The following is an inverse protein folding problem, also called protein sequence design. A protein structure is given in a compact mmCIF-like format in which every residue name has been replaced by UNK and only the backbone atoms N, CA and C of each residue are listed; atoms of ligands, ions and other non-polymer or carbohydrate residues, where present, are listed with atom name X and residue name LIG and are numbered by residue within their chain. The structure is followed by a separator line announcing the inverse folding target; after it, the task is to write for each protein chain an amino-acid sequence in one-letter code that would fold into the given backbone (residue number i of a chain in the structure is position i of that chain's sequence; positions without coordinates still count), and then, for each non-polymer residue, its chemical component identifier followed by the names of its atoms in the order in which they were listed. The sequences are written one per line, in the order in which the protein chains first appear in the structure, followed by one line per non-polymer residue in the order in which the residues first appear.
data_IF_409778613426
#
_entry.id   IF_409778613426
#
_cell.length_a   1.000
_cell.length_b   1.000
_cell.length_c   1.000
_cell.angle_alpha   90.00
_cell.angle_beta   90.00
_cell.angle_gamma   90.00
#
_symmetry.space_group_name_H-M   'P 1'
#
loop_
_entity.id
_entity.type
_entity.pdbx_description
1 polymer ?
#
# COMPACT_ATOMS: atom_id res chain seq x y z
N UNK A 1 -24.57 -108.07 -8.27
CA UNK A 1 -24.90 -106.49 -7.62
C UNK A 1 -24.39 -105.64 -8.30
N UNK A 2 -25.10 -104.56 -8.01
CA UNK A 2 -24.23 -102.74 -8.53
C UNK A 2 -22.58 -102.64 -8.66
N UNK A 3 -22.89 -101.67 -9.95
CA UNK A 3 -21.42 -100.96 -9.98
C UNK A 3 -21.46 -100.38 -11.37
N UNK A 4 -22.26 -100.87 -12.90
CA UNK A 4 -22.19 -99.86 -14.04
C UNK A 4 -22.93 -98.82 -14.12
N UNK A 5 -23.62 -97.89 -13.36
CA UNK A 5 -24.47 -97.10 -13.59
C UNK A 5 -23.62 -95.97 -12.77
N UNK A 6 -22.99 -96.09 -11.83
CA UNK A 6 -21.53 -94.91 -10.86
C UNK A 6 -20.71 -94.20 -11.96
N UNK A 7 -19.92 -95.44 -13.39
CA UNK A 7 -19.17 -95.10 -13.23
C UNK A 7 -19.43 -94.48 -15.08
N UNK A 8 -20.14 -94.54 -16.11
CA UNK A 8 -20.30 -93.62 -16.90
C UNK A 8 -21.13 -92.51 -16.50
N UNK A 9 -21.94 -92.56 -15.48
CA UNK A 9 -22.39 -90.76 -14.80
C UNK A 9 -21.18 -90.25 -14.46
N UNK A 10 -20.08 -91.13 -14.09
CA UNK A 10 -19.08 -89.81 -13.20
C UNK A 10 -18.05 -90.27 -14.31
N UNK A 11 -17.86 -90.14 -15.66
CA UNK A 11 -17.57 -90.13 -16.93
C UNK A 11 -17.77 -88.92 -17.67
N UNK A 12 -19.73 -88.89 -17.48
CA UNK A 12 -20.24 -88.10 -18.09
C UNK A 12 -20.04 -86.60 -17.32
N UNK A 13 -20.11 -86.79 -15.79
CA UNK A 13 -19.69 -85.39 -15.32
C UNK A 13 -18.34 -85.46 -15.26
N UNK A 14 -17.12 -85.75 -15.66
CA UNK A 14 -15.71 -85.42 -15.72
C UNK A 14 -15.65 -84.81 -16.80
N UNK A 15 -16.27 -85.14 -17.51
CA UNK A 15 -16.55 -84.65 -19.29
C UNK A 15 -17.35 -82.93 -19.31
N UNK A 16 -18.15 -83.22 -18.55
CA UNK A 16 -19.22 -81.57 -18.43
C UNK A 16 -18.04 -80.70 -17.30
N UNK A 17 -17.29 -81.21 -16.14
CA UNK A 17 -16.65 -80.36 -15.59
C UNK A 17 -14.94 -79.71 -16.21
N UNK A 18 -14.51 -80.56 -17.32
CA UNK A 18 -13.34 -80.28 -17.96
C UNK A 18 -13.91 -79.89 -18.90
N UNK A 19 -14.93 -79.36 -19.84
CA UNK A 19 -15.36 -78.47 -20.95
C UNK A 19 -16.14 -77.20 -19.77
N UNK A 20 -16.55 -77.09 -18.45
CA UNK A 20 -16.76 -75.77 -17.50
C UNK A 20 -15.76 -75.68 -17.38
N UNK A 21 -14.76 -76.02 -16.54
CA UNK A 21 -13.60 -75.48 -15.77
C UNK A 21 -12.78 -74.22 -16.68
N UNK A 22 -12.53 -74.47 -18.03
CA UNK A 22 -12.14 -73.22 -18.87
C UNK A 22 -12.91 -71.75 -19.20
N UNK A 23 -14.50 -72.28 -19.24
CA UNK A 23 -15.22 -71.05 -19.32
C UNK A 23 -15.46 -70.69 -18.00
N UNK A 24 -15.57 -70.81 -16.98
CA UNK A 24 -15.05 -70.73 -15.47
C UNK A 24 -14.22 -69.73 -15.33
N UNK A 25 -12.65 -70.32 -15.36
CA UNK A 25 -11.37 -69.66 -15.58
C UNK A 25 -11.92 -67.98 -16.19
N UNK A 26 -12.64 -68.12 -17.79
CA UNK A 26 -12.39 -66.93 -18.41
C UNK A 26 -13.30 -65.98 -17.78
N UNK A 27 -14.74 -66.26 -17.71
CA UNK A 27 -15.67 -65.35 -16.69
C UNK A 27 -15.05 -64.98 -15.54
N UNK A 28 -14.71 -65.76 -14.72
CA UNK A 28 -13.59 -65.26 -13.38
C UNK A 28 -12.45 -64.13 -13.86
N UNK A 29 -11.84 -64.45 -14.83
CA UNK A 29 -10.55 -63.52 -15.03
C UNK A 29 -11.35 -62.36 -16.04
N UNK A 30 -12.66 -62.36 -16.55
CA UNK A 30 -13.57 -61.05 -17.23
C UNK A 30 -13.82 -60.38 -16.02
N UNK A 31 -14.41 -61.28 -14.73
CA UNK A 31 -15.38 -60.15 -13.97
C UNK A 31 -14.42 -59.65 -13.12
N UNK A 32 -13.22 -60.52 -12.88
CA UNK A 32 -12.02 -59.75 -11.97
C UNK A 32 -11.30 -58.31 -12.69
N UNK A 33 -11.11 -58.35 -13.92
CA UNK A 33 -10.55 -57.36 -14.54
C UNK A 33 -11.52 -56.16 -14.80
N UNK A 34 -12.91 -56.73 -14.81
CA UNK A 34 -13.94 -55.74 -15.10
C UNK A 34 -13.70 -55.07 -13.93
N UNK A 35 -13.94 -55.12 -12.61
CA UNK A 35 -13.79 -54.96 -11.01
C UNK A 35 -12.69 -54.29 -10.80
N UNK A 36 -11.03 -54.67 -11.37
CA UNK A 36 -10.37 -54.20 -11.54
C UNK A 36 -10.59 -52.37 -12.14
N UNK A 37 -10.84 -52.33 -13.29
CA UNK A 37 -10.74 -51.57 -13.92
C UNK A 37 -11.91 -50.39 -13.59
N UNK A 38 -13.16 -51.12 -12.91
CA UNK A 38 -14.26 -49.46 -12.77
C UNK A 38 -13.81 -49.90 -11.21
N UNK A 39 -12.73 -50.44 -9.99
CA UNK A 39 -12.57 -49.87 -9.03
C UNK A 39 -11.35 -49.02 -9.35
N UNK A 40 -10.38 -48.66 -10.35
CA UNK A 40 -9.29 -48.54 -10.98
C UNK A 40 -9.36 -46.72 -11.57
N UNK A 41 -10.70 -46.85 -12.54
CA UNK A 41 -11.60 -45.73 -12.82
C UNK A 41 -12.05 -44.78 -12.16
N UNK A 42 -12.40 -45.59 -10.59
CA UNK A 42 -13.25 -44.52 -9.83
C UNK A 42 -12.10 -44.13 -8.57
N UNK A 43 -11.25 -44.80 -9.29
CA UNK A 43 -9.97 -43.84 -8.25
C UNK A 43 -9.26 -42.82 -8.87
N UNK A 44 -8.84 -42.91 -10.02
CA UNK A 44 -8.21 -41.97 -11.03
C UNK A 44 -8.88 -41.22 -11.71
N UNK A 45 -9.92 -41.22 -12.06
CA UNK A 45 -10.75 -40.19 -12.43
C UNK A 45 -11.16 -39.00 -11.90
N UNK A 46 -11.36 -39.23 -10.92
CA UNK A 46 -11.75 -37.70 -9.57
C UNK A 46 -10.52 -37.17 -9.53
N UNK A 47 -9.50 -37.64 -9.47
CA UNK A 47 -8.28 -37.32 -9.33
C UNK A 47 -7.14 -36.77 -10.42
N UNK A 48 -7.98 -37.26 -11.56
CA UNK A 48 -7.17 -36.32 -12.89
C UNK A 48 -8.08 -35.22 -12.99
N UNK A 49 -9.36 -35.14 -12.94
CA UNK A 49 -10.20 -34.10 -13.06
C UNK A 49 -10.09 -33.02 -12.19
N UNK A 50 -9.26 -33.57 -10.78
CA UNK A 50 -9.09 -32.30 -9.64
C UNK A 50 -7.58 -31.78 -10.20
N UNK A 51 -6.76 -32.69 -11.08
CA UNK A 51 -5.76 -31.97 -11.51
C UNK A 51 -5.62 -30.81 -12.47
N UNK A 52 -6.62 -31.53 -13.31
CA UNK A 52 -7.00 -30.73 -14.70
C UNK A 52 -7.46 -29.10 -14.18
N UNK A 53 -8.31 -29.13 -12.54
CA UNK A 53 -9.24 -27.94 -11.99
C UNK A 53 -8.01 -27.21 -11.58
N UNK A 54 -7.38 -27.84 -10.90
CA UNK A 54 -5.88 -27.31 -10.44
C UNK A 54 -5.05 -26.36 -11.45
N UNK A 55 -4.46 -27.63 -12.71
CA UNK A 55 -3.96 -26.39 -13.31
C UNK A 55 -4.68 -25.22 -13.49
N UNK A 56 -6.18 -25.43 -14.28
CA UNK A 56 -7.08 -24.10 -14.49
C UNK A 56 -6.65 -23.11 -13.51
N UNK A 57 -7.28 -23.17 -12.42
CA UNK A 57 -6.93 -22.24 -11.32
C UNK A 57 -5.49 -21.93 -11.02
N UNK A 58 -3.99 -22.67 -11.09
CA UNK A 58 -3.17 -22.05 -11.44
C UNK A 58 -2.74 -21.35 -12.60
N UNK A 59 -3.16 -21.22 -13.70
CA UNK A 59 -3.15 -20.67 -14.91
C UNK A 59 -3.84 -18.93 -14.48
N UNK A 60 -4.82 -19.60 -13.76
CA UNK A 60 -5.96 -18.27 -13.54
C UNK A 60 -5.00 -17.40 -12.39
N UNK A 61 -4.39 -18.17 -11.59
CA UNK A 61 -3.60 -17.21 -10.15
C UNK A 61 -2.31 -16.49 -11.12
N UNK A 62 -2.10 -17.17 -12.04
CA UNK A 62 -0.57 -16.37 -12.44
C UNK A 62 -0.61 -15.52 -13.68
N UNK A 63 -1.88 -15.49 -14.13
CA UNK A 63 -2.87 -14.37 -14.89
C UNK A 63 -2.78 -12.84 -13.87
N UNK A 64 -3.43 -13.16 -12.54
CA UNK A 64 -3.46 -12.63 -11.71
C UNK A 64 -2.38 -11.74 -11.11
N UNK A 65 -1.66 -12.76 -11.01
CA UNK A 65 -0.20 -11.95 -10.69
C UNK A 65 0.71 -11.17 -11.63
N UNK A 66 1.12 -11.52 -12.55
CA UNK A 66 1.20 -11.11 -13.64
C UNK A 66 0.74 -9.53 -13.81
N UNK A 67 0.00 -9.55 -13.74
CA UNK A 67 -1.54 -8.47 -13.53
C UNK A 67 -0.95 -7.23 -12.64
N UNK A 68 -0.95 -7.76 -11.29
CA UNK A 68 -0.62 -7.43 -10.02
C UNK A 68 0.99 -6.57 -10.75
N UNK A 69 1.86 -7.49 -10.78
CA UNK A 69 3.12 -6.99 -11.31
C UNK A 69 3.15 -5.85 -11.99
N UNK A 70 2.46 -5.94 -12.89
CA UNK A 70 2.46 -4.56 -13.80
C UNK A 70 1.83 -3.30 -13.25
N UNK A 71 0.81 -3.72 -12.47
CA UNK A 71 0.08 -2.74 -11.91
C UNK A 71 1.19 -1.98 -10.97
N UNK A 72 1.91 -2.48 -9.65
CA UNK A 72 2.94 -2.35 -8.78
C UNK A 72 3.85 -1.62 -9.68
N UNK A 73 4.39 -2.05 -10.96
CA UNK A 73 5.65 -1.38 -11.54
C UNK A 73 5.22 0.20 -12.17
N UNK A 74 3.75 0.20 -12.50
CA UNK A 74 2.88 1.39 -13.25
C UNK A 74 2.98 2.24 -11.86
N UNK A 75 2.90 1.87 -10.61
CA UNK A 75 2.50 2.66 -9.67
C UNK A 75 3.97 3.23 -9.13
N UNK A 76 4.67 2.22 -8.92
CA UNK A 76 5.71 2.71 -8.59
C UNK A 76 6.84 3.68 -9.22
N UNK A 77 6.34 3.52 -11.04
CA UNK A 77 6.78 4.76 -12.07
C UNK A 77 6.05 6.02 -11.62
N UNK A 78 5.02 6.25 -11.56
CA UNK A 78 4.18 7.02 -11.21
C UNK A 78 4.56 7.85 -9.79
N UNK A 79 4.41 7.25 -8.93
CA UNK A 79 5.21 7.81 -7.50
C UNK A 79 6.62 8.32 -7.75
N UNK A 80 7.52 7.62 -8.23
CA UNK A 80 8.73 8.15 -9.10
C UNK A 80 8.52 9.62 -10.07
N UNK A 81 7.84 9.45 -10.97
CA UNK A 81 7.02 10.64 -11.29
C UNK A 81 6.53 11.76 -10.51
N UNK A 82 5.65 11.52 -10.07
CA UNK A 82 5.37 12.43 -8.88
C UNK A 82 6.37 13.29 -8.15
N UNK A 83 7.15 12.31 -7.19
CA UNK A 83 8.11 12.93 -6.59
C UNK A 83 8.87 14.27 -7.01
N UNK A 84 9.45 13.57 -8.34
CA UNK A 84 9.93 14.70 -9.10
C UNK A 84 9.26 15.84 -9.77
N UNK A 85 8.26 15.93 -9.82
CA UNK A 85 6.86 16.76 -10.11
C UNK A 85 7.20 17.60 -8.80
N UNK A 86 6.85 17.08 -7.61
CA UNK A 86 6.60 17.72 -6.50
C UNK A 86 8.44 18.41 -5.87
N UNK A 87 9.19 17.41 -6.46
CA UNK A 87 10.63 18.52 -6.18
C UNK A 87 10.65 20.07 -6.78
N UNK A 88 10.87 19.41 -7.95
CA UNK A 88 10.51 20.57 -9.83
C UNK A 88 9.57 21.76 -8.51
N UNK A 89 8.45 21.30 -8.25
CA UNK A 89 7.50 22.59 -7.88
C UNK A 89 8.06 23.47 -6.57
N UNK A 90 8.73 22.64 -5.67
CA UNK A 90 9.15 23.12 -4.14
C UNK A 90 10.17 23.65 -4.47
N UNK A 91 11.21 23.14 -5.11
CA UNK A 91 12.27 24.76 -5.93
C UNK A 91 11.99 25.66 -6.68
N UNK A 92 11.07 25.87 -7.67
CA UNK A 92 10.65 26.86 -7.61
C UNK A 92 9.67 27.99 -6.97
N UNK A 93 9.18 27.15 -6.24
CA UNK A 93 8.58 28.03 -4.95
C UNK A 93 9.41 28.51 -3.46
N UNK A 94 10.64 28.19 -3.90
CA UNK A 94 11.66 28.38 -2.79
C UNK A 94 12.77 29.74 -3.44
N UNK A 95 12.69 29.24 -5.27
CA UNK A 95 13.18 30.62 -5.78
C UNK A 95 12.23 31.55 -5.39
N UNK A 96 10.99 31.62 -6.06
CA UNK A 96 9.95 32.61 -5.27
C UNK A 96 10.02 33.07 -3.96
N UNK A 97 10.26 32.38 -2.79
CA UNK A 97 10.95 32.74 -1.87
C UNK A 97 11.91 33.45 -1.70
N UNK A 98 13.27 33.19 -2.25
CA UNK A 98 14.10 34.04 -1.94
C UNK A 98 13.97 35.43 -2.57
N UNK A 99 13.43 35.27 -3.64
CA UNK A 99 13.12 36.44 -4.47
C UNK A 99 12.34 37.37 -3.58
N UNK A 100 11.14 36.96 -3.04
CA UNK A 100 10.28 37.97 -2.40
C UNK A 100 11.07 38.41 -1.22
N UNK A 101 11.52 37.01 -0.27
CA UNK A 101 12.65 37.77 0.62
C UNK A 101 13.63 39.04 0.02
N UNK A 102 14.27 38.97 -0.71
CA UNK A 102 15.06 40.28 -1.00
C UNK A 102 14.20 41.40 -1.72
N UNK A 103 12.84 41.03 -2.07
CA UNK A 103 12.03 42.19 -3.14
C UNK A 103 10.88 43.10 -2.31
N UNK A 104 10.34 41.99 -1.17
CA UNK A 104 9.44 42.56 -0.20
C UNK A 104 9.69 42.50 1.06
N UNK A 105 9.51 43.62 1.61
CA UNK A 105 9.62 43.72 2.83
C UNK A 105 8.59 43.15 3.82
N UNK A 106 7.07 42.58 3.52
CA UNK A 106 6.28 41.72 4.31
C UNK A 106 6.85 40.73 4.26
N UNK A 107 7.27 40.06 3.50
CA UNK A 107 7.84 38.74 3.10
C UNK A 107 8.83 38.57 4.15
N UNK A 108 9.93 39.35 3.95
CA UNK A 108 11.21 39.72 4.39
C UNK A 108 11.24 39.52 6.54
N UNK A 109 9.96 40.37 6.53
CA UNK A 109 9.83 40.27 8.16
C UNK A 109 9.20 38.73 8.30
N UNK A 110 8.46 38.77 7.82
CA UNK A 110 7.87 37.17 8.04
C UNK A 110 8.56 35.95 8.33
N UNK A 111 9.91 35.84 7.18
CA UNK A 111 10.46 35.32 7.69
C UNK A 111 11.88 35.43 8.62
N UNK A 112 12.48 36.91 8.50
CA UNK A 112 13.35 36.78 9.81
C UNK A 112 12.17 36.80 11.30
N UNK A 113 11.16 36.95 11.37
CA UNK A 113 10.81 36.63 12.70
C UNK A 113 10.62 35.14 12.53
N UNK A 114 10.23 33.85 11.37
CA UNK A 114 9.97 32.72 11.88
C UNK A 114 11.56 32.49 12.24
N UNK A 115 12.89 32.62 11.20
CA UNK A 115 14.21 32.06 11.61
C UNK A 115 14.08 32.54 13.35
N UNK A 116 14.29 33.99 13.56
CA UNK A 116 14.71 34.64 14.63
C UNK A 116 13.83 33.41 15.90
N UNK A 117 12.63 33.38 15.49
CA UNK A 117 11.67 33.10 16.84
C UNK A 117 12.76 31.13 17.02
N UNK A 118 12.70 30.26 15.71
CA UNK A 118 13.51 29.25 15.42
C UNK A 118 14.52 29.29 16.09
N UNK A 119 15.59 29.89 16.33
CA UNK A 119 17.05 30.17 16.85
C UNK A 119 16.91 30.81 18.32
N UNK A 120 16.05 31.22 18.91
CA UNK A 120 16.04 31.86 19.81
C UNK A 120 15.84 30.79 21.47
N UNK A 121 16.98 31.16 22.13
CA UNK A 121 17.47 30.00 22.52
C UNK A 121 17.08 31.27 24.49
N UNK A 122 17.37 30.66 25.21
CA UNK A 122 17.13 31.54 26.85
C UNK A 122 18.11 30.58 27.78
N UNK A 123 19.45 31.32 27.88
CA UNK A 123 20.46 30.52 29.42
C UNK A 123 20.11 30.63 30.23
N UNK A 124 19.98 29.57 31.19
CA UNK A 124 18.93 29.52 32.55
C UNK A 124 20.81 30.15 32.85
N UNK A 125 20.50 30.31 34.62
CA UNK A 125 21.85 30.78 35.62
C UNK A 125 22.51 29.45 35.71
N UNK A 126 21.80 28.27 35.25
CA UNK A 126 22.55 26.92 35.37
C UNK A 126 23.89 26.79 34.30
N UNK A 127 23.53 28.10 32.93
CA UNK A 127 24.20 26.97 31.89
C UNK A 127 23.05 26.24 30.99
N UNK A 128 21.99 26.24 31.52
CA UNK A 128 21.15 25.50 30.52
C UNK A 128 20.39 26.31 29.72
N UNK A 129 20.91 25.99 28.27
CA UNK A 129 20.06 26.23 27.04
C UNK A 129 18.48 26.13 26.84
N UNK A 130 17.50 26.74 26.79
CA UNK A 130 16.44 26.17 26.33
C UNK A 130 15.55 27.50 25.60
N UNK A 131 15.00 26.39 24.55
CA UNK A 131 14.40 27.47 23.61
C UNK A 131 13.27 28.07 23.67
N UNK A 132 12.73 29.29 23.35
CA UNK A 132 11.64 30.01 23.82
C UNK A 132 10.22 28.98 23.18
N UNK A 133 9.60 29.61 24.06
CA UNK A 133 8.31 28.38 23.68
C UNK A 133 7.27 28.80 23.07
N UNK A 134 6.99 30.42 22.82
CA UNK A 134 6.35 31.08 21.80
C UNK A 134 7.22 32.32 21.08
N UNK A 135 6.71 32.72 19.73
CA UNK A 135 7.32 33.87 19.30
C UNK A 135 6.76 35.05 19.47
N UNK A 136 7.55 36.00 19.55
CA UNK A 136 6.85 36.66 20.23
C UNK A 136 5.71 37.98 19.82
N UNK A 137 5.21 38.55 20.00
CA UNK A 137 4.01 39.23 19.38
C UNK A 137 4.18 39.97 18.29
N UNK A 138 5.45 40.54 17.90
CA UNK A 138 6.04 41.60 17.14
C UNK A 138 6.34 40.49 15.69
N UNK A 139 6.64 39.23 15.84
CA UNK A 139 6.68 38.19 15.67
C UNK A 139 5.76 37.36 14.46
N UNK A 140 4.90 37.21 15.73
CA UNK A 140 3.72 36.90 14.97
C UNK A 140 2.86 37.70 14.15
N UNK A 141 2.56 39.12 14.67
CA UNK A 141 2.14 39.64 14.21
C UNK A 141 3.13 39.95 12.51
N UNK A 142 4.12 39.65 12.39
CA UNK A 142 4.89 39.68 11.10
C UNK A 142 4.23 38.46 10.12
N UNK A 143 4.09 37.15 10.23
CA UNK A 143 3.92 35.95 10.02
C UNK A 143 2.62 35.91 9.41
N UNK A 144 1.22 36.49 10.35
CA UNK A 144 0.15 36.35 10.13
C UNK A 144 -0.55 37.51 9.32
N UNK A 145 0.29 38.91 9.14
CA UNK A 145 0.31 39.67 8.42
C UNK A 145 0.36 39.23 6.75
N UNK A 146 1.58 38.72 6.73
CA UNK A 146 1.99 38.19 5.35
C UNK A 146 1.43 36.59 5.06
N UNK A 147 0.51 35.95 5.89
CA UNK A 147 -0.28 34.74 5.71
C UNK A 147 -1.66 35.73 5.15
N UNK A 148 -2.27 36.61 5.72
CA UNK A 148 -3.68 37.59 5.42
C UNK A 148 -3.44 37.63 4.09
N UNK A 149 -2.25 38.33 3.56
CA UNK A 149 -2.12 39.35 2.10
C UNK A 149 -1.67 38.36 1.26
N UNK A 150 -1.04 37.22 1.16
CA UNK A 150 -0.90 36.01 0.41
C UNK A 150 -2.07 35.20 0.67
N UNK A 151 -2.70 34.93 1.10
CA UNK A 151 -3.68 33.88 1.60
C UNK A 151 -5.42 33.99 0.81
N UNK A 152 -4.53 35.03 -0.24
CA UNK A 152 -6.53 35.67 -0.83
C UNK A 152 -6.81 35.03 -2.67
N UNK A 153 -7.40 33.74 -1.96
CA UNK A 153 -7.53 32.77 -3.01
C UNK A 153 -6.82 31.46 -2.76
N UNK A 154 -5.89 31.13 -1.89
CA UNK A 154 -5.72 30.31 -1.11
C UNK A 154 -5.63 29.97 0.39
N UNK A 155 -5.60 28.60 0.98
CA UNK A 155 -5.52 28.18 2.28
C UNK A 155 -4.77 28.86 3.19
N UNK A 156 -4.86 29.73 4.20
CA UNK A 156 -3.46 30.33 4.82
C UNK A 156 -2.44 29.18 5.44
N UNK A 157 -3.21 27.94 5.51
CA UNK A 157 -1.81 27.25 5.86
C UNK A 157 -0.76 26.79 4.42
N UNK A 158 -1.22 26.79 3.70
CA UNK A 158 -0.37 26.70 2.35
C UNK A 158 0.62 28.01 2.44
N UNK A 159 0.55 28.97 2.82
CA UNK A 159 1.27 30.19 2.45
C UNK A 159 2.08 30.30 3.61
N UNK A 160 1.54 29.66 4.96
CA UNK A 160 2.53 29.22 6.19
C UNK A 160 3.41 28.36 6.14
N UNK A 161 2.90 27.20 5.58
CA UNK A 161 4.36 26.54 5.34
C UNK A 161 5.10 26.63 4.05
N UNK A 162 4.66 27.89 3.19
CA UNK A 162 5.66 28.19 2.04
C UNK A 162 6.79 29.55 2.59
N UNK A 163 6.38 30.05 3.77
CA UNK A 163 7.08 30.82 4.73
C UNK A 163 8.34 29.95 5.67
N UNK A 164 7.66 28.77 6.15
CA UNK A 164 8.49 28.68 6.77
C UNK A 164 9.71 27.33 5.87
N UNK A 165 9.35 26.87 5.05
CA UNK A 165 10.01 26.24 4.37
C UNK A 165 11.49 27.06 3.48
N UNK A 166 10.90 28.28 3.32
CA UNK A 166 11.56 29.85 2.91
C UNK A 166 12.62 29.91 4.13
N UNK A 167 12.05 30.31 5.12
CA UNK A 167 12.73 30.39 6.07
C UNK A 167 14.04 29.28 6.81
N UNK A 168 13.63 28.00 6.77
CA UNK A 168 14.50 27.34 7.00
C UNK A 168 15.70 26.86 6.30
N UNK A 169 14.94 26.88 4.98
CA UNK A 169 16.56 27.50 3.39
C UNK A 169 17.35 28.98 3.93
N UNK A 170 16.80 29.95 4.48
CA UNK A 170 17.49 31.26 3.97
C UNK A 170 18.05 30.82 5.41
N UNK A 171 17.36 30.65 6.66
CA UNK A 171 18.02 30.62 8.27
C UNK A 171 19.37 29.49 8.13
N UNK A 172 19.23 28.34 7.26
CA UNK A 172 20.10 27.25 7.26
C UNK A 172 19.79 26.73 8.80
N UNK A 173 18.31 26.64 8.84
CA UNK A 173 17.98 26.04 9.98
C UNK A 173 17.79 24.60 10.02
N UNK A 174 18.74 24.20 11.16
CA UNK A 174 18.81 22.27 11.68
C UNK A 174 17.86 22.06 11.41
N UNK A 175 17.17 20.54 11.64
CA UNK A 175 15.97 19.90 11.59
C UNK A 175 14.96 20.34 12.71
N UNK A 176 15.57 20.25 13.78
CA UNK A 176 14.99 20.76 15.43
C UNK A 176 14.11 22.23 14.87
N UNK A 177 14.91 23.15 14.53
CA UNK A 177 14.79 24.87 14.37
C UNK A 177 13.50 25.21 13.17
N UNK A 178 13.90 24.10 12.60
CA UNK A 178 13.24 24.16 11.49
C UNK A 178 12.08 23.19 11.87
N UNK A 179 11.83 22.56 12.52
CA UNK A 179 9.99 21.64 12.97
C UNK A 179 9.76 23.22 13.48
N UNK A 180 10.28 23.70 14.26
CA UNK A 180 9.91 25.00 15.25
C UNK A 180 9.05 26.11 14.67
N UNK A 181 10.14 26.31 13.30
CA UNK A 181 9.78 27.19 12.42
C UNK A 181 8.48 26.87 11.40
N UNK A 182 8.30 25.66 11.29
CA UNK A 182 6.89 24.87 10.78
C UNK A 182 5.65 25.07 11.31
N UNK A 183 5.62 24.12 12.84
CA UNK A 183 4.69 24.32 13.63
C UNK A 183 4.09 25.75 13.89
N UNK A 184 5.26 26.59 14.28
CA UNK A 184 4.48 28.37 14.30
C UNK A 184 3.78 28.55 13.08
N UNK A 185 4.54 28.77 11.99
CA UNK A 185 3.67 29.56 11.00
C UNK A 185 2.45 28.02 10.71
N UNK A 186 2.36 27.22 10.58
CA UNK A 186 0.87 26.29 10.92
C UNK A 186 0.32 26.48 12.00
N UNK A 187 0.84 26.75 13.10
CA UNK A 187 0.05 27.40 13.95
C UNK A 187 -0.63 28.60 14.24
N UNK A 188 -0.19 29.87 13.39
CA UNK A 188 -0.51 30.59 13.38
C UNK A 188 -1.68 30.66 12.20
N UNK A 189 -1.22 30.30 10.88
CA UNK A 189 -2.36 29.76 10.07
C UNK A 189 -3.46 29.24 10.29
N UNK A 190 -3.51 27.78 10.79
CA UNK A 190 -4.42 27.47 11.62
C UNK A 190 -5.04 28.11 12.05
N UNK A 191 -5.55 29.27 12.91
CA UNK A 191 -5.50 30.20 13.68
C UNK A 191 -6.67 30.78 12.57
N UNK A 192 -5.87 31.13 11.80
CA UNK A 192 -6.57 32.00 10.57
C UNK A 192 -7.38 31.44 9.36
N UNK A 193 -7.11 30.26 9.24
CA UNK A 193 -8.05 29.07 8.80
C UNK A 193 -9.49 29.54 9.44
N UNK A 194 -9.81 29.35 11.06
CA UNK A 194 -10.73 28.98 12.15
C UNK A 194 -11.68 30.80 11.36
N UNK A 195 -10.89 31.91 11.68
CA UNK A 195 -11.19 33.19 11.90
C UNK A 195 -12.01 33.53 10.34
N UNK A 196 -11.15 32.83 9.26
CA UNK A 196 -12.18 32.63 7.99
C UNK A 196 -13.39 32.13 7.72
N UNK A 197 -13.28 30.69 8.40
CA UNK A 197 -14.46 29.97 8.65
C UNK A 197 -15.90 30.96 9.49
N UNK A 198 -15.76 31.34 10.19
CA UNK A 198 -16.47 32.23 10.96
C UNK A 198 -16.85 33.54 10.30
N UNK A 199 -16.03 33.91 9.47
CA UNK A 199 -16.60 35.42 8.74
C UNK A 199 -17.47 34.79 7.67
N UNK A 200 -17.33 33.68 7.10
CA UNK A 200 -18.01 33.40 5.91
C UNK A 200 -19.38 32.37 6.33
N UNK A 201 -19.62 32.22 7.80
CA UNK A 201 -20.71 31.48 7.87
C UNK A 201 -20.44 29.81 7.88
N UNK A 202 -19.49 29.21 7.77
CA UNK A 202 -19.44 27.88 6.62
C UNK A 202 -19.20 26.36 8.12
N UNK A 203 -19.53 27.25 9.17
CA UNK A 203 -19.99 26.02 10.11
C UNK A 203 -20.71 25.40 10.30
N UNK A 204 -20.47 24.35 9.62
CA UNK A 204 -21.71 22.96 10.09
C UNK A 204 -22.22 23.14 11.30
#
# INVERSE_FOLDING_TARGET
MFGFGSQAEKDKRLKELEASVPKMQEQLKASFKAQVDAATEKRIKPLTDENEALKSKNMAFTKKLNLAQVYNETAESDKARLKREIDRKNQLLLGIGEMLYKTSELIRKAIDALISFAQRVFTSKYGIDTYADNPRMDETEAIEKAIRKHSQGQAPHVVGEWLALTASKIGKLPEHEAERAERTAFDIAHHLDYDRQEVYGLKR
#
